data_IF_684553688813
#
_entry.id   IF_684553688813
#
_cell.length_a   1.000
_cell.length_b   1.000
_cell.length_c   1.000
_cell.angle_alpha   90.00
_cell.angle_beta   90.00
_cell.angle_gamma   90.00
#
_symmetry.space_group_name_H-M   'P 1'
#
loop_
_entity.id
_entity.type
_entity.pdbx_description
1 polymer ?
#
# COMPACT_ATOMS: atom_id res chain seq x y z
N UNK A 1 9.08 -37.77 -12.20
CA UNK A 1 8.67 -36.67 -12.32
C UNK A 1 9.65 -35.48 -13.16
N UNK A 2 8.19 -35.27 -14.16
CA UNK A 2 9.14 -34.88 -15.25
C UNK A 2 10.04 -33.30 -15.03
N UNK A 3 11.19 -33.05 -16.08
CA UNK A 3 11.90 -32.39 -16.60
C UNK A 3 11.34 -30.93 -16.64
N UNK A 4 10.02 -31.08 -17.14
CA UNK A 4 9.34 -30.10 -17.66
C UNK A 4 8.59 -29.18 -16.43
N UNK A 5 8.11 -30.07 -15.88
CA UNK A 5 7.41 -29.68 -14.04
C UNK A 5 8.23 -29.17 -13.41
N UNK A 6 9.82 -29.59 -13.48
CA UNK A 6 10.83 -28.74 -12.76
C UNK A 6 10.94 -27.17 -13.14
N UNK A 7 11.13 -27.37 -14.25
CA UNK A 7 11.36 -25.99 -15.67
C UNK A 7 10.73 -25.05 -15.22
N UNK A 8 9.02 -25.39 -15.17
CA UNK A 8 7.93 -24.67 -14.77
C UNK A 8 8.15 -24.33 -13.68
N UNK A 9 8.11 -25.03 -12.65
CA UNK A 9 8.37 -24.52 -11.06
C UNK A 9 9.72 -23.68 -10.76
N UNK A 10 10.62 -24.22 -11.19
CA UNK A 10 12.04 -22.94 -11.06
C UNK A 10 11.51 -21.72 -12.34
N UNK A 11 10.98 -21.15 -12.71
CA UNK A 11 10.79 -20.03 -13.60
C UNK A 11 10.50 -19.02 -12.44
N UNK A 12 11.53 -17.99 -12.27
CA UNK A 12 11.54 -17.20 -11.43
C UNK A 12 9.58 -16.05 -11.93
N UNK A 13 9.26 -16.21 -13.15
CA UNK A 13 7.86 -15.43 -13.40
C UNK A 13 6.47 -16.83 -12.44
N UNK A 14 7.07 -18.03 -12.31
CA UNK A 14 5.85 -18.47 -11.61
C UNK A 14 6.30 -18.90 -10.17
N UNK A 15 7.40 -18.34 -9.89
CA UNK A 15 7.70 -18.32 -8.18
C UNK A 15 7.49 -16.70 -7.93
N UNK A 16 7.66 -15.80 -8.44
CA UNK A 16 6.98 -14.31 -8.43
C UNK A 16 5.55 -14.40 -8.31
N UNK A 17 4.74 -15.04 -9.12
CA UNK A 17 3.51 -14.70 -9.08
C UNK A 17 3.17 -15.77 -8.08
N UNK A 18 3.36 -17.33 -7.64
CA UNK A 18 3.08 -17.51 -6.58
C UNK A 18 3.28 -17.29 -4.95
N UNK A 19 4.56 -16.27 -4.73
CA UNK A 19 4.67 -15.26 -3.73
C UNK A 19 3.44 -14.37 -3.01
N UNK A 20 3.35 -13.67 -5.10
CA UNK A 20 2.53 -12.60 -4.53
C UNK A 20 0.62 -12.93 -4.42
N UNK A 21 0.73 -14.42 -4.84
CA UNK A 21 -0.57 -15.26 -4.95
C UNK A 21 -0.75 -15.76 -3.15
N UNK A 22 0.10 -16.02 -2.60
CA UNK A 22 0.27 -15.97 -1.04
C UNK A 22 0.00 -15.03 -0.15
N UNK A 23 0.48 -13.58 -0.50
CA UNK A 23 0.85 -12.32 0.06
C UNK A 23 -0.91 -11.94 -0.23
N UNK A 24 -0.90 -12.13 -1.50
CA UNK A 24 -2.95 -11.55 -1.64
C UNK A 24 -3.81 -12.43 -0.59
N UNK A 25 -3.89 -14.01 -0.86
CA UNK A 25 -4.28 -14.57 0.17
C UNK A 25 -4.35 -14.19 1.58
N UNK A 26 -2.93 -14.12 2.35
CA UNK A 26 -2.80 -13.53 3.54
C UNK A 26 -3.49 -12.41 3.90
N UNK A 27 -3.23 -11.66 3.06
CA UNK A 27 -4.18 -9.91 2.92
C UNK A 27 -5.69 -10.65 2.90
N UNK A 28 -6.26 -11.06 2.21
CA UNK A 28 -7.55 -11.71 2.04
C UNK A 28 -8.13 -11.41 3.49
N UNK A 29 -7.53 -13.23 3.64
CA UNK A 29 -7.70 -13.57 5.40
C UNK A 29 -7.95 -12.72 6.53
N UNK A 30 -7.08 -11.48 6.46
CA UNK A 30 -6.67 -10.32 7.44
C UNK A 30 -7.51 -9.54 7.41
N UNK A 31 -8.22 -9.15 5.60
CA UNK A 31 -9.09 -8.24 5.91
C UNK A 31 -10.34 -8.98 6.13
N UNK A 32 -10.25 -10.02 5.44
CA UNK A 32 -12.06 -10.51 6.52
C UNK A 32 -12.08 -10.56 7.79
N UNK A 33 -11.24 -11.03 8.76
CA UNK A 33 -11.13 -11.31 10.52
C UNK A 33 -11.12 -9.80 10.63
N UNK A 34 -10.67 -8.52 10.31
CA UNK A 34 -10.61 -7.75 10.77
C UNK A 34 -12.23 -7.16 10.34
N UNK A 35 -12.59 -7.06 9.45
CA UNK A 35 -14.02 -7.06 8.92
C UNK A 35 -15.29 -7.61 10.08
N UNK A 36 -14.85 -9.02 10.07
CA UNK A 36 -15.89 -9.35 11.48
C UNK A 36 -15.20 -8.94 12.71
N UNK A 37 -14.35 -8.65 13.30
CA UNK A 37 -14.09 -8.00 14.26
C UNK A 37 -14.85 -6.85 14.49
N UNK A 38 -14.74 -5.81 13.88
CA UNK A 38 -15.43 -4.47 13.51
C UNK A 38 -17.15 -4.81 13.37
N UNK A 39 -17.72 -5.68 12.79
CA UNK A 39 -18.64 -5.81 12.69
C UNK A 39 -19.38 -6.57 14.01
N UNK A 40 -19.16 -7.10 14.87
CA UNK A 40 -19.12 -7.71 15.68
C UNK A 40 -18.91 -6.58 17.29
N UNK A 41 -18.46 -5.86 16.89
CA UNK A 41 -17.63 -4.65 18.52
C UNK A 41 -19.13 -3.36 17.89
N UNK A 42 -19.19 -3.28 16.58
CA UNK A 42 -19.57 -1.79 15.91
C UNK A 42 -20.80 -2.13 15.45
N UNK A 43 -21.66 -3.34 14.85
CA UNK A 43 -22.35 -3.49 14.21
C UNK A 43 -22.47 -3.14 12.77
N UNK A 44 -23.86 -2.89 12.20
CA UNK A 44 -23.88 -2.39 10.94
C UNK A 44 -23.59 -1.17 10.30
N UNK A 45 -23.84 0.04 11.62
CA UNK A 45 -23.29 1.18 11.51
C UNK A 45 -21.93 1.33 11.24
N UNK A 46 -20.98 0.71 12.44
CA UNK A 46 -19.68 0.22 12.45
C UNK A 46 -19.03 -0.13 10.88
N UNK A 47 -19.58 -1.07 10.05
CA UNK A 47 -19.10 -1.60 9.11
C UNK A 47 -19.57 -0.81 7.96
N UNK A 48 -20.53 0.31 7.64
CA UNK A 48 -20.33 1.00 6.93
C UNK A 48 -19.50 2.32 7.12
N UNK A 49 -19.16 2.95 7.99
CA UNK A 49 -18.18 3.64 8.25
C UNK A 49 -17.08 3.31 7.58
N UNK A 50 -15.92 1.86 8.32
CA UNK A 50 -15.27 0.69 7.70
C UNK A 50 -15.11 0.82 6.63
N UNK A 51 -16.15 0.44 5.17
CA UNK A 51 -16.64 0.18 3.95
C UNK A 51 -15.85 1.72 3.46
N UNK A 52 -16.49 2.69 4.07
CA UNK A 52 -16.02 4.21 3.06
C UNK A 52 -15.20 4.39 3.55
N UNK A 53 -14.04 4.71 4.89
CA UNK A 53 -12.76 4.59 5.17
C UNK A 53 -11.78 3.99 4.15
N UNK A 54 -12.11 2.55 3.86
CA UNK A 54 -11.18 1.77 3.23
C UNK A 54 -11.49 2.45 2.15
N UNK A 55 -12.26 2.93 1.38
CA UNK A 55 -12.08 3.29 -0.01
C UNK A 55 -11.76 4.14 -0.08
N UNK A 56 -12.07 5.68 0.81
CA UNK A 56 -11.37 6.86 0.97
C UNK A 56 -9.74 6.73 1.21
N UNK A 57 -9.50 5.71 1.88
CA UNK A 57 -7.85 5.26 2.06
C UNK A 57 -7.01 4.46 0.56
N UNK A 58 -7.92 4.11 -0.18
CA UNK A 58 -7.39 3.30 -1.50
C UNK A 58 -7.28 4.55 -2.43
N UNK A 59 -8.40 5.36 -2.36
CA UNK A 59 -7.98 7.24 -3.85
C UNK A 59 -6.66 7.95 -2.97
N UNK A 60 -6.61 7.92 -1.56
CA UNK A 60 -6.15 8.85 -1.15
C UNK A 60 -4.28 7.96 -1.40
N UNK A 61 -4.42 6.96 -1.18
CA UNK A 61 -2.90 6.05 -1.60
C UNK A 61 -2.53 6.39 -3.47
N UNK A 62 -3.46 6.53 -3.93
CA UNK A 62 -3.81 6.19 -5.13
C UNK A 62 -2.44 8.29 -5.45
N UNK A 63 -3.39 8.98 -4.93
CA UNK A 63 -3.10 10.25 -5.32
C UNK A 63 -2.15 10.83 -4.74
N UNK A 64 -1.33 10.01 -3.42
CA UNK A 64 -0.23 10.41 -2.61
C UNK A 64 1.21 9.85 -3.09
N UNK A 65 0.91 8.97 -4.57
CA UNK A 65 2.28 8.28 -4.76
C UNK A 65 1.85 7.04 -5.19
N UNK A 66 0.98 6.07 -4.91
CA UNK A 66 0.40 4.67 -5.41
C UNK A 66 0.45 4.67 -6.59
N UNK A 67 0.63 5.50 -7.49
CA UNK A 67 0.55 5.55 -9.13
C UNK A 67 2.07 5.22 -9.46
N UNK A 68 2.88 6.49 -8.71
CA UNK A 68 4.49 6.59 -9.31
C UNK A 68 4.86 5.25 -8.57
N UNK A 69 4.44 4.47 -7.47
CA UNK A 69 5.20 3.27 -6.75
C UNK A 69 5.27 1.60 -7.70
N UNK A 70 4.06 1.83 -8.52
CA UNK A 70 3.78 0.92 -10.31
C UNK A 70 4.90 1.24 -11.40
N UNK A 71 4.99 2.54 -11.26
CA UNK A 71 6.00 3.27 -12.26
C UNK A 71 7.51 2.84 -12.11
N UNK A 72 7.48 3.50 -10.45
CA UNK A 72 8.93 2.81 -10.07
C UNK A 72 9.46 1.20 -10.33
N UNK A 73 8.17 -0.02 -9.44
CA UNK A 73 8.31 -0.94 -9.40
C UNK A 73 8.98 -1.42 -11.63
N UNK A 74 8.18 -0.99 -12.07
CA UNK A 74 8.37 -1.34 -13.47
C UNK A 74 10.03 -0.66 -14.32
N UNK A 75 10.12 0.12 -14.09
CA UNK A 75 11.15 1.13 -14.67
C UNK A 75 12.77 0.82 -13.90
N UNK A 76 12.49 0.06 -12.60
CA UNK A 76 13.70 0.41 -12.11
C UNK A 76 13.74 -2.01 -12.35
N UNK A 77 12.67 -2.42 -12.68
CA UNK A 77 13.13 -3.83 -13.38
C UNK A 77 13.71 -3.60 -14.80
N UNK A 78 13.24 -2.68 -15.49
CA UNK A 78 13.93 -2.67 -16.67
C UNK A 78 15.54 -2.25 -16.74
N UNK A 79 15.65 -1.00 -15.78
CA UNK A 79 16.86 -0.56 -16.04
C UNK A 79 18.17 -1.34 -15.34
N UNK A 80 17.66 -2.04 -14.18
CA UNK A 80 18.30 -2.99 -13.26
C UNK A 80 18.96 -4.11 -14.84
N UNK A 81 18.28 -4.49 -15.90
CA UNK A 81 18.91 -4.57 -16.96
C UNK A 81 19.90 -4.41 -17.69
N UNK A 82 19.12 -3.35 -18.40
CA UNK A 82 19.37 -2.52 -19.68
C UNK A 82 20.16 -1.49 -18.93
N UNK A 83 20.20 -1.15 -18.48
CA UNK A 83 21.06 0.69 -17.89
C UNK A 83 20.92 1.10 -16.45
N UNK A 84 22.01 0.88 -15.65
CA UNK A 84 21.56 1.22 -14.43
C UNK A 84 22.25 2.77 -13.88
N UNK A 85 22.49 3.42 -14.91
CA UNK A 85 22.91 4.58 -14.43
C UNK A 85 21.74 5.68 -14.33
N UNK A 86 20.42 5.05 -14.88
CA UNK A 86 19.20 6.05 -14.92
C UNK A 86 18.64 6.00 -13.69
N UNK A 87 19.02 4.79 -12.94
CA UNK A 87 17.91 4.50 -12.02
C UNK A 87 17.91 5.59 -10.52
N UNK A 88 19.17 6.24 -10.23
CA UNK A 88 19.37 7.08 -9.45
C UNK A 88 18.23 8.44 -9.59
N UNK A 89 18.43 8.75 -10.64
CA UNK A 89 17.83 9.72 -11.27
C UNK A 89 16.25 9.57 -11.32
N UNK A 90 15.87 8.31 -11.77
CA UNK A 90 14.21 7.61 -11.81
C UNK A 90 13.77 8.53 -10.32
N UNK A 91 14.76 7.13 -9.33
CA UNK A 91 14.41 7.12 -7.67
C UNK A 91 14.15 8.21 -7.29
N UNK A 92 15.05 9.32 -7.57
CA UNK A 92 15.35 11.06 -6.76
C UNK A 92 13.70 12.01 -7.67
N UNK A 93 13.71 11.33 -8.60
CA UNK A 93 12.58 12.24 -9.93
C UNK A 93 11.72 11.84 -8.48
N UNK A 94 11.50 10.35 -9.07
CA UNK A 94 9.94 10.19 -8.25
C UNK A 94 10.00 10.20 -6.56
N UNK A 95 10.93 10.00 -6.13
CA UNK A 95 10.80 10.22 -4.10
C UNK A 95 10.47 12.02 -4.05
N UNK A 96 10.76 12.76 -5.36
CA UNK A 96 10.79 14.38 -5.16
C UNK A 96 8.93 14.35 -5.62
N UNK A 97 8.58 13.88 -6.32
CA UNK A 97 6.85 13.87 -7.13
C UNK A 97 5.78 12.81 -5.73
N UNK A 98 6.59 12.27 -5.19
CA UNK A 98 5.88 11.96 -4.32
C UNK A 98 5.60 12.22 -3.12
N UNK A 99 6.64 12.76 -2.40
CA UNK A 99 6.91 14.08 -1.60
C UNK A 99 5.80 15.38 -1.95
N UNK A 100 6.17 15.31 -2.95
CA UNK A 100 5.22 16.73 -2.97
C UNK A 100 3.68 16.43 -2.83
N UNK A 101 3.45 15.36 -3.45
CA UNK A 101 1.59 15.11 -3.55
C UNK A 101 1.35 14.59 -2.32
N UNK A 102 2.38 13.78 -1.17
CA UNK A 102 1.77 13.41 -0.12
C UNK A 102 1.93 14.53 0.85
N UNK A 103 2.71 15.81 1.13
CA UNK A 103 2.51 16.93 1.76
C UNK A 103 1.58 17.58 1.46
N UNK A 104 1.01 17.70 -0.45
CA UNK A 104 -0.46 18.50 -0.12
C UNK A 104 -1.26 17.86 0.13
N UNK A 105 -1.43 16.89 -0.07
CA UNK A 105 -2.51 15.97 0.26
C UNK A 105 -2.95 15.82 2.05
N UNK A 106 -1.68 16.09 2.79
CA UNK A 106 -1.74 15.47 4.01
C UNK A 106 -1.99 17.28 4.20
N UNK A 107 -2.04 18.40 3.85
CA UNK A 107 -2.36 19.49 4.26
C UNK A 107 -4.07 19.52 3.97
N UNK A 108 -4.63 19.39 3.08
CA UNK A 108 -5.56 18.97 2.65
C UNK A 108 -6.53 18.39 3.45
N UNK A 109 -6.07 17.20 4.00
CA UNK A 109 -6.16 16.29 5.16
C UNK A 109 -6.56 17.07 6.42
N UNK A 110 -5.66 17.78 6.68
CA UNK A 110 -5.66 18.49 8.05
C UNK A 110 -6.63 19.44 8.04
N UNK A 111 -6.63 20.71 7.02
CA UNK A 111 -7.22 21.65 7.31
C UNK A 111 -8.64 21.74 6.96
N UNK A 112 -9.08 20.31 5.92
CA UNK A 112 -10.73 20.21 5.42
C UNK A 112 -10.88 18.73 6.27
N UNK A 113 -9.99 18.44 7.71
CA UNK A 113 -10.61 17.16 8.30
C UNK A 113 -12.20 17.44 8.23
N UNK A 114 -12.92 17.98 9.04
CA UNK A 114 -14.53 18.57 9.19
C UNK A 114 -15.32 17.98 8.18
N UNK A 115 -14.78 18.68 7.01
CA UNK A 115 -16.03 19.07 5.84
C UNK A 115 -15.53 17.23 5.22
N UNK A 116 -14.33 17.02 5.29
CA UNK A 116 -14.19 15.63 4.29
C UNK A 116 -14.65 14.85 5.24
N UNK A 117 -14.88 14.38 6.81
CA UNK A 117 -15.51 13.90 7.68
C UNK A 117 -16.82 13.74 7.32
N UNK A 118 -17.47 15.02 6.91
CA UNK A 118 -18.86 14.96 6.81
C UNK A 118 -19.12 14.03 5.87
N UNK A 119 -18.35 14.63 4.14
CA UNK A 119 -18.45 14.33 3.14
C UNK A 119 -18.56 12.91 3.34
N UNK A 120 -17.52 12.11 3.70
CA UNK A 120 -17.04 10.74 3.83
C UNK A 120 -17.88 9.79 4.65
N UNK A 121 -18.13 9.82 5.97
CA UNK A 121 -18.24 9.19 6.97
C UNK A 121 -19.61 9.54 7.58
N UNK A 122 -20.35 11.10 6.94
CA UNK A 122 -21.28 11.51 7.26
C UNK A 122 -21.51 12.18 8.96
N UNK A 123 -20.03 12.26 9.44
CA UNK A 123 -20.74 12.57 10.68
C UNK A 123 -19.31 13.62 10.77
N UNK A 124 -19.22 14.79 12.02
CA UNK A 124 -18.41 15.67 12.07
C UNK A 124 -17.30 15.14 13.04
N UNK A 125 -17.82 14.00 13.94
CA UNK A 125 -17.18 13.68 15.31
C UNK A 125 -15.70 12.87 14.86
N UNK A 126 -15.51 12.41 13.52
CA UNK A 126 -14.78 11.62 12.72
C UNK A 126 -13.50 12.55 12.29
N UNK A 127 -13.29 13.87 13.13
CA UNK A 127 -12.42 14.54 12.25
C UNK A 127 -11.18 14.23 12.10
N UNK A 128 -10.75 13.98 13.26
CA UNK A 128 -9.47 13.48 13.92
C UNK A 128 -9.24 12.41 12.96
N UNK A 129 -9.91 11.50 12.52
CA UNK A 129 -8.86 10.14 12.02
C UNK A 129 -8.37 10.76 10.99
N UNK A 130 -9.10 11.90 9.89
CA UNK A 130 -8.31 12.69 8.93
C UNK A 130 -6.90 13.30 8.86
N UNK A 131 -7.08 14.39 10.64
CA UNK A 131 -6.20 14.66 11.03
C UNK A 131 -4.68 13.37 11.11
N UNK A 132 -5.22 12.33 11.42
CA UNK A 132 -4.07 11.13 12.17
C UNK A 132 -3.74 11.06 10.30
N UNK A 133 -4.15 10.67 9.39
CA UNK A 133 -4.07 10.55 8.25
C UNK A 133 -3.32 11.11 8.00
N UNK A 134 -3.25 12.59 7.66
CA UNK A 134 -2.62 13.54 6.86
C UNK A 134 -1.30 13.61 7.57
N UNK A 135 -1.28 13.50 9.12
CA UNK A 135 0.02 13.08 9.86
C UNK A 135 0.94 12.23 9.40
N UNK A 136 0.37 11.35 9.02
CA UNK A 136 0.30 9.71 8.97
C UNK A 136 1.38 9.19 7.13
N UNK A 137 0.40 10.22 6.25
CA UNK A 137 0.45 10.35 4.83
C UNK A 137 1.79 10.16 4.26
N UNK A 138 3.05 11.13 4.91
CA UNK A 138 4.06 11.16 4.47
C UNK A 138 5.01 10.27 4.63
N UNK A 139 4.94 9.81 5.65
CA UNK A 139 5.32 8.55 6.25
C UNK A 139 4.96 6.97 5.49
N UNK A 140 3.63 6.85 5.24
CA UNK A 140 3.22 6.18 4.17
C UNK A 140 3.26 6.33 2.86
N UNK A 141 3.33 7.44 2.12
CA UNK A 141 3.80 7.21 0.59
C UNK A 141 5.51 6.47 0.65
N UNK A 142 6.43 6.96 1.96
CA UNK A 142 7.89 6.75 1.56
C UNK A 142 7.95 5.38 2.04
N UNK A 143 6.90 4.42 2.83
CA UNK A 143 7.18 3.36 3.11
C UNK A 143 7.09 2.39 1.52
N UNK A 144 5.72 2.58 0.78
CA UNK A 144 5.48 2.66 -0.36
C UNK A 144 6.65 2.81 -1.29
N UNK A 145 7.03 3.78 -1.25
CA UNK A 145 7.97 3.72 -2.39
C UNK A 145 9.46 2.96 -2.18
N UNK A 146 9.56 2.66 -0.92
CA UNK A 146 10.75 1.89 -0.57
C UNK A 146 10.17 0.25 -0.86
N UNK A 147 9.17 0.03 -0.35
CA UNK A 147 8.47 -1.12 -1.29
C UNK A 147 8.48 -1.51 -2.46
N UNK A 148 8.28 -0.03 -3.25
CA UNK A 148 8.02 -0.37 -4.90
C UNK A 148 9.64 -1.13 -5.34
N UNK A 149 10.64 0.03 -4.69
CA UNK A 149 12.26 0.06 -5.35
C UNK A 149 12.81 -1.65 -4.77
N UNK A 150 11.96 -2.07 -3.67
CA UNK A 150 12.55 -3.51 -3.76
C UNK A 150 11.78 -4.63 -4.39
N UNK A 151 10.45 -4.02 -4.65
CA UNK A 151 9.62 -5.10 -5.86
C UNK A 151 10.48 -5.16 -7.01
N UNK A 152 11.07 -3.84 -7.43
CA UNK A 152 11.20 -3.89 -8.38
C UNK A 152 12.65 -4.11 -8.90
N UNK A 153 13.34 -4.65 -7.63
CA UNK A 153 15.06 -5.20 -7.38
C UNK A 153 14.87 -6.70 -7.35
N UNK A 154 13.48 -7.03 -7.73
CA UNK A 154 12.95 -8.19 -7.64
C UNK A 154 14.00 -8.98 -6.35
N UNK A 155 13.76 -7.89 -5.49
CA UNK A 155 14.32 -9.09 -3.90
C UNK A 155 12.99 -9.38 -3.38
N UNK A 156 12.56 -9.97 -3.53
CA UNK A 156 11.55 -10.93 -2.78
C UNK A 156 10.90 -10.95 -1.62
N UNK A 157 12.37 -11.61 -1.22
CA UNK A 157 12.41 -12.19 0.43
C UNK A 157 12.40 -10.84 1.41
N UNK A 158 13.19 -9.80 1.04
CA UNK A 158 13.16 -8.68 1.56
C UNK A 158 11.65 -8.06 1.83
N UNK A 159 11.04 -8.03 0.58
CA UNK A 159 9.51 -7.36 -0.15
C UNK A 159 8.59 -8.03 0.92
N UNK A 160 8.50 -9.15 0.64
CA UNK A 160 7.74 -10.32 1.14
C UNK A 160 7.64 -9.90 3.09
N UNK A 161 8.95 -9.97 3.65
CA UNK A 161 9.19 -10.30 5.05
C UNK A 161 8.70 -8.68 5.47
N UNK A 162 8.89 -7.82 5.21
CA UNK A 162 8.58 -6.74 5.09
C UNK A 162 6.72 -6.77 5.35
N UNK A 163 6.21 -6.74 4.10
CA UNK A 163 4.50 -7.32 3.82
C UNK A 163 4.05 -7.80 4.85
N UNK A 164 4.71 -9.19 5.71
CA UNK A 164 4.28 -10.15 6.18
C UNK A 164 4.41 -9.05 8.01
N UNK A 165 5.21 -8.63 8.22
CA UNK A 165 5.56 -7.93 9.28
C UNK A 165 4.47 -6.71 9.64
N UNK A 166 4.49 -6.28 8.38
CA UNK A 166 3.40 -5.21 8.24
C UNK A 166 1.98 -5.37 9.14
N UNK A 167 1.36 -6.77 7.93
CA UNK A 167 0.32 -7.19 8.38
C UNK A 167 0.15 -7.86 9.52
N UNK A 168 0.90 -8.32 10.51
CA UNK A 168 1.06 -9.05 11.27
C UNK A 168 0.70 -7.64 12.59
N UNK A 169 1.84 -6.86 12.09
CA UNK A 169 1.76 -5.75 13.18
C UNK A 169 -0.06 -5.07 13.25
N UNK A 170 0.03 -5.05 12.14
CA UNK A 170 -1.87 -4.42 11.82
C UNK A 170 -2.88 -5.12 12.81
N UNK A 171 -2.57 -6.22 12.70
CA UNK A 171 -3.70 -7.55 13.56
C UNK A 171 -3.42 -7.13 14.81
N UNK A 172 -2.04 -6.91 15.25
CA UNK A 172 -2.23 -6.75 16.79
C UNK A 172 -2.46 -5.58 17.32
N UNK A 173 -2.36 -4.37 16.40
CA UNK A 173 -3.17 -2.98 16.57
C UNK A 173 -4.44 -2.92 16.78
N UNK A 174 -5.20 -3.23 15.86
CA UNK A 174 -6.26 -3.50 15.45
C UNK A 174 -7.25 -4.19 16.39
#
# INVERSE_FOLDING_TARGET
MNRIAKKIINNPFINASFYSAISSVIKIFTSLVIGKIIAQMSGAEGMVLYGQLLSFVVILNVFSGGAISQGITKYVAEYNVNDKTKIPVLLSTSLKISLYLSIFFAIILIVFSRKISKAILYGEEYYIVFIVFGLTLCFFTINNFLLAILNGFKEYKKFNLINIILNISSLIIT
#
